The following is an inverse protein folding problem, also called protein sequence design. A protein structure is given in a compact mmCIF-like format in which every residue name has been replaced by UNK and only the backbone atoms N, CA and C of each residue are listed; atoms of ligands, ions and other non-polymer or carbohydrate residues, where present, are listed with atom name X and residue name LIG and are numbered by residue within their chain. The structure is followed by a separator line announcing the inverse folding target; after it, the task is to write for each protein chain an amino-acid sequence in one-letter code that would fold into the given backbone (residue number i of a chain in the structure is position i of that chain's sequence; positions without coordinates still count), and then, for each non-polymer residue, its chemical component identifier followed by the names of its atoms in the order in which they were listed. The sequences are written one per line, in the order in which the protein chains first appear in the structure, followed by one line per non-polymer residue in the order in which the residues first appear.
data_IF_169030512562
#
_entry.id   IF_169030512562
#
_cell.length_a   1.000
_cell.length_b   1.000
_cell.length_c   1.000
_cell.angle_alpha   90.00
_cell.angle_beta   90.00
_cell.angle_gamma   90.00
#
_symmetry.space_group_name_H-M   'P 1'
#
loop_
_entity.id
_entity.type
_entity.pdbx_description
1 polymer ?
#
# COMPACT_ATOMS: atom_id res chain seq x y z
N UNK A 1 18.82 30.09 55.16
CA UNK A 1 18.74 29.48 53.70
C UNK A 1 19.00 31.21 52.90
N UNK A 2 20.20 31.52 52.51
CA UNK A 2 20.03 33.03 52.03
C UNK A 2 19.28 33.43 49.96
N UNK A 3 18.49 33.74 50.27
CA UNK A 3 18.06 34.26 48.89
C UNK A 3 18.24 33.79 47.55
N UNK A 4 19.73 33.79 47.42
CA UNK A 4 20.52 33.47 46.19
C UNK A 4 20.27 32.48 45.76
N UNK A 5 20.51 31.70 47.19
CA UNK A 5 20.31 29.58 46.74
C UNK A 5 18.96 29.63 46.65
N UNK A 6 18.26 30.11 46.70
CA UNK A 6 16.71 29.74 46.52
C UNK A 6 16.30 30.36 44.67
N UNK A 7 17.15 31.46 44.48
CA UNK A 7 16.72 31.56 43.38
C UNK A 7 17.26 31.00 42.45
N UNK A 8 18.84 30.73 42.26
CA UNK A 8 19.62 30.07 41.50
C UNK A 8 19.15 28.72 41.19
N UNK A 9 18.32 27.54 41.87
CA UNK A 9 17.78 26.70 42.18
C UNK A 9 16.16 26.68 41.39
N UNK A 10 15.45 27.42 41.86
CA UNK A 10 14.57 27.57 40.87
C UNK A 10 14.79 27.64 39.34
N UNK A 11 15.99 29.01 39.39
CA UNK A 11 16.25 29.61 37.56
C UNK A 11 16.76 27.79 37.09
N UNK A 12 17.73 27.01 37.55
CA UNK A 12 18.17 25.61 37.20
C UNK A 12 17.22 24.58 36.90
N UNK A 13 16.18 24.56 37.83
CA UNK A 13 15.04 23.85 37.82
C UNK A 13 13.99 23.67 36.50
N UNK A 14 14.27 25.80 36.41
CA UNK A 14 12.67 26.03 35.08
C UNK A 14 13.88 26.04 33.90
N UNK A 15 15.08 26.20 33.82
CA UNK A 15 15.92 25.86 32.53
C UNK A 15 16.00 24.37 32.40
N UNK A 16 16.07 23.46 33.40
CA UNK A 16 15.82 21.89 33.08
C UNK A 16 14.24 21.44 32.69
N UNK A 17 13.29 21.80 33.17
CA UNK A 17 12.34 21.54 32.87
C UNK A 17 11.73 22.17 31.72
N UNK A 18 12.44 23.23 31.10
CA UNK A 18 12.18 24.12 30.02
C UNK A 18 12.35 23.46 28.87
N UNK A 19 13.92 23.41 28.86
CA UNK A 19 14.42 22.62 27.89
C UNK A 19 13.77 20.89 27.24
N UNK A 20 13.19 20.29 28.31
CA UNK A 20 12.79 19.31 28.35
C UNK A 20 11.28 18.53 28.01
N UNK A 21 10.57 20.46 27.55
CA UNK A 21 9.55 20.14 27.55
C UNK A 21 9.19 19.97 26.18
N UNK A 22 10.10 20.30 25.14
CA UNK A 22 9.54 20.46 23.71
C UNK A 22 9.22 19.26 22.87
N UNK A 23 10.33 18.04 24.00
CA UNK A 23 9.44 16.46 23.55
C UNK A 23 8.26 16.25 23.64
N UNK A 24 6.90 17.02 24.46
CA UNK A 24 6.15 16.48 25.46
C UNK A 24 4.99 16.46 24.71
N UNK A 25 4.81 17.52 23.60
CA UNK A 25 3.86 17.60 23.05
C UNK A 25 4.10 17.40 21.39
N UNK A 26 5.46 16.96 20.88
CA UNK A 26 5.72 16.47 19.51
C UNK A 26 5.05 15.08 19.62
N UNK A 27 4.13 14.73 18.30
CA UNK A 27 3.84 13.35 17.55
C UNK A 27 4.67 12.36 17.72
N UNK A 28 4.80 11.28 17.86
CA UNK A 28 5.69 10.66 17.80
C UNK A 28 5.60 9.84 16.39
N UNK A 29 6.48 9.89 15.66
CA UNK A 29 6.34 10.19 14.23
C UNK A 29 6.57 8.60 13.91
N UNK A 30 6.94 7.93 14.69
CA UNK A 30 6.16 6.34 14.79
C UNK A 30 5.19 5.73 14.55
N UNK A 31 4.10 6.60 14.87
CA UNK A 31 2.98 6.10 15.30
C UNK A 31 2.06 6.44 14.46
N UNK A 32 2.51 7.34 12.95
CA UNK A 32 1.71 7.50 12.13
C UNK A 32 1.50 6.51 11.20
N UNK A 33 0.28 6.63 11.12
CA UNK A 33 0.23 4.81 10.08
C UNK A 33 0.45 5.56 8.73
N UNK A 34 0.92 4.85 8.30
CA UNK A 34 1.25 4.92 6.40
C UNK A 34 1.50 3.69 5.92
N UNK A 35 0.97 3.78 4.77
CA UNK A 35 1.34 2.34 3.56
C UNK A 35 3.19 2.21 3.65
N UNK A 36 4.07 1.81 4.13
CA UNK A 36 5.16 2.01 3.78
C UNK A 36 5.74 0.70 2.32
N UNK A 37 4.92 0.51 1.58
CA UNK A 37 4.91 0.10 0.26
C UNK A 37 3.85 0.66 -1.27
N UNK A 38 4.19 -0.10 -1.90
CA UNK A 38 3.82 0.82 -3.27
C UNK A 38 1.98 0.14 -3.08
N UNK A 39 1.52 -0.29 -2.24
CA UNK A 39 0.12 -0.47 -2.42
C UNK A 39 -0.39 0.15 -1.21
N UNK A 40 -1.97 0.35 -1.07
CA UNK A 40 -2.75 0.65 -0.24
C UNK A 40 -3.53 -0.32 0.89
N UNK A 41 -3.41 -0.13 1.94
CA UNK A 41 -4.05 -0.83 3.06
C UNK A 41 -5.54 -0.61 3.24
N UNK A 42 -6.50 -1.46 3.90
CA UNK A 42 -7.63 -0.93 4.71
C UNK A 42 -7.87 -2.02 5.77
N UNK A 43 -9.35 -1.95 6.52
CA UNK A 43 -9.63 -2.90 6.88
C UNK A 43 -11.38 -3.05 6.76
N UNK A 44 -11.60 -4.12 6.75
CA UNK A 44 -13.42 -4.51 7.02
C UNK A 44 -12.71 -5.62 8.02
N UNK A 45 -14.19 -5.12 9.30
CA UNK A 45 -13.95 -5.63 10.57
C UNK A 45 -13.14 -6.33 11.10
N UNK A 46 -12.83 -7.83 11.16
CA UNK A 46 -12.05 -8.35 11.71
C UNK A 46 -10.84 -8.58 10.45
N UNK A 47 -10.59 -8.23 9.21
CA UNK A 47 -9.87 -8.46 7.98
C UNK A 47 -8.94 -7.31 7.65
N UNK A 48 -8.05 -7.02 7.71
CA UNK A 48 -7.25 -6.25 7.31
C UNK A 48 -6.47 -6.74 6.04
N UNK A 49 -6.73 -5.85 5.01
CA UNK A 49 -6.34 -5.89 3.65
C UNK A 49 -5.27 -4.72 3.90
N UNK A 50 -3.89 -5.73 3.52
CA UNK A 50 -2.19 -5.45 3.28
C UNK A 50 -1.70 -4.76 1.75
N UNK A 51 -1.44 -3.95 1.80
CA UNK A 51 -0.44 -3.69 0.75
C UNK A 51 -1.40 -3.92 -0.77
N UNK A 52 -2.32 -3.40 -0.95
CA UNK A 52 -3.37 -3.79 -2.41
C UNK A 52 -2.95 -3.07 -3.15
N UNK A 53 -2.70 -3.82 -4.27
CA UNK A 53 -2.40 -2.76 -5.73
C UNK A 53 -2.61 -3.68 -6.85
N UNK A 54 -2.32 -2.90 -8.28
CA UNK A 54 -2.96 -3.81 -9.27
C UNK A 54 -1.56 -3.85 -10.05
N UNK A 55 -1.38 -4.76 -10.73
CA UNK A 55 0.08 -4.93 -11.62
C UNK A 55 -1.12 -5.43 -12.91
N UNK A 56 -0.58 -4.43 -13.99
CA UNK A 56 -0.86 -4.14 -15.35
C UNK A 56 -0.26 -3.91 -16.43
N UNK A 57 0.32 -4.50 -17.48
CA UNK A 57 1.43 -3.88 -18.88
C UNK A 57 0.38 -3.09 -18.95
N UNK A 58 -1.23 -3.07 -19.61
CA UNK A 58 -2.03 -1.81 -20.73
C UNK A 58 -2.78 -1.21 -19.86
N UNK A 59 -2.46 -1.55 -18.77
CA UNK A 59 -4.31 -1.22 -18.21
C UNK A 59 -5.40 -1.78 -18.28
N UNK A 60 -5.64 -2.77 -19.11
CA UNK A 60 -7.21 -3.12 -19.01
C UNK A 60 -7.17 -4.92 -18.58
N UNK A 61 -6.24 -5.59 -18.53
CA UNK A 61 -6.40 -6.65 -17.39
C UNK A 61 -5.16 -6.19 -16.54
N UNK A 62 -5.55 -6.73 -15.21
CA UNK A 62 -4.61 -6.73 -13.92
C UNK A 62 -4.26 -7.54 -13.29
N UNK A 63 -3.48 -8.33 -12.61
CA UNK A 63 -3.60 -9.21 -11.12
C UNK A 63 -3.68 -8.31 -10.23
N UNK A 64 -4.42 -8.86 -9.37
CA UNK A 64 -4.59 -8.05 -7.66
C UNK A 64 -3.50 -9.01 -7.21
N UNK A 65 -2.63 -8.03 -6.65
CA UNK A 65 -1.90 -8.35 -5.06
C UNK A 65 -1.57 -7.51 -4.17
N UNK A 66 -2.25 -8.58 -3.27
CA UNK A 66 -2.97 -8.09 -1.90
C UNK A 66 -2.73 -9.05 -0.91
N UNK A 67 -2.13 -8.97 0.84
CA UNK A 67 -2.49 -9.80 1.65
C UNK A 67 -3.79 -9.43 2.61
N UNK A 68 -4.76 -10.56 2.71
CA UNK A 68 -5.71 -9.97 3.51
C UNK A 68 -5.53 -11.04 5.60
N UNK A 69 -5.14 -10.43 6.10
CA UNK A 69 -5.11 -11.33 7.20
C UNK A 69 -6.23 -11.01 7.84
N UNK A 70 -7.00 -12.30 8.24
CA UNK A 70 -8.01 -12.39 9.53
C UNK A 70 -7.38 -12.37 10.79
N UNK A 71 -7.85 -11.83 11.72
CA UNK A 71 -7.47 -11.70 13.09
C UNK A 71 -9.04 -12.13 13.55
N UNK A 72 -10.22 -12.35 13.68
CA UNK A 72 -10.91 -13.55 13.68
C UNK A 72 -10.78 -14.62 13.73
N UNK A 73 -11.95 -15.37 14.40
CA UNK A 73 -12.35 -16.84 14.93
C UNK A 73 -13.00 -17.86 14.27
N UNK A 74 -13.03 -16.60 13.23
CA UNK A 74 -14.11 -17.58 12.07
C UNK A 74 -13.55 -17.37 10.52
N UNK A 75 -13.18 -18.49 9.78
CA UNK A 75 -12.91 -18.19 8.01
C UNK A 75 -14.05 -17.07 7.78
N UNK A 76 -13.59 -16.44 7.20
CA UNK A 76 -14.24 -15.18 6.20
C UNK A 76 -14.16 -15.40 4.47
N UNK A 77 -15.36 -15.24 3.54
CA UNK A 77 -15.38 -14.97 2.72
C UNK A 77 -15.04 -13.88 2.05
N UNK A 78 -13.86 -13.51 1.93
CA UNK A 78 -13.61 -11.99 1.14
C UNK A 78 -14.37 -11.66 -0.07
N UNK A 79 -15.08 -10.34 -0.13
CA UNK A 79 -15.38 -10.27 -1.60
C UNK A 79 -14.87 -9.17 -2.01
N UNK A 80 -14.06 -9.44 -3.29
CA UNK A 80 -13.41 -8.32 -4.44
C UNK A 80 -14.16 -7.89 -4.99
N UNK A 81 -14.63 -6.81 -5.24
CA UNK A 81 -15.46 -5.96 -6.01
C UNK A 81 -15.48 -5.04 -6.72
N UNK A 82 -15.35 -5.15 -8.38
CA UNK A 82 -14.72 -3.60 -9.20
C UNK A 82 -15.80 -3.70 -10.40
N UNK A 83 -15.47 -2.21 -11.22
CA UNK A 83 -15.99 -2.35 -12.59
C UNK A 83 -15.05 -2.51 -13.31
N UNK A 84 -15.87 -3.32 -13.80
CA UNK A 84 -15.68 -3.84 -15.65
C UNK A 84 -15.95 -3.01 -16.51
N UNK A 85 -16.09 -2.39 -17.27
CA UNK A 85 -16.56 -1.23 -17.97
C UNK A 85 -18.03 -1.34 -17.62
N UNK A 86 -18.65 -0.74 -16.59
CA UNK A 86 -20.09 -0.76 -16.27
C UNK A 86 -20.82 -1.51 -15.46
N UNK A 87 -20.17 -2.76 -15.48
CA UNK A 87 -20.78 -3.68 -14.50
C UNK A 87 -19.80 -4.23 -13.37
N UNK A 88 -20.68 -4.55 -12.72
CA UNK A 88 -19.68 -4.73 -11.59
C UNK A 88 -19.58 -6.54 -11.60
N UNK A 89 -18.06 -6.63 -11.61
CA UNK A 89 -17.46 -7.75 -10.95
C UNK A 89 -17.45 -8.19 -10.04
N UNK A 90 -17.49 -9.63 -9.35
CA UNK A 90 -17.18 -9.84 -7.94
C UNK A 90 -16.31 -11.61 -7.94
N UNK A 91 -15.33 -11.09 -7.15
CA UNK A 91 -14.12 -12.09 -6.93
C UNK A 91 -14.46 -12.44 -5.32
N UNK A 92 -14.39 -13.94 -5.12
CA UNK A 92 -14.98 -14.66 -3.26
C UNK A 92 -13.21 -15.19 -3.27
N UNK A 93 -12.54 -14.56 -1.86
CA UNK A 93 -11.32 -15.38 -1.56
C UNK A 93 -11.86 -15.73 -0.04
N UNK A 94 -11.17 -16.90 0.18
CA UNK A 94 -11.38 -17.41 1.32
C UNK A 94 -10.21 -16.83 2.49
N UNK A 95 -10.49 -16.45 3.67
CA UNK A 95 -9.61 -15.74 4.24
C UNK A 95 -9.52 -16.83 5.57
N UNK A 96 -8.67 -18.05 6.29
CA UNK A 96 -8.99 -19.07 7.50
C UNK A 96 -9.06 -17.71 8.82
N UNK A 97 -9.63 -18.16 9.30
CA UNK A 97 -9.41 -17.40 11.01
C UNK A 97 -8.38 -17.70 11.58
N UNK A 98 -7.56 -16.43 12.15
CA UNK A 98 -6.57 -16.52 12.82
C UNK A 98 -5.12 -16.25 11.50
N UNK A 99 -5.25 -16.38 10.53
CA UNK A 99 -4.57 -16.60 9.37
C UNK A 99 -4.57 -15.55 8.20
N UNK A 100 -3.11 -15.72 6.98
CA UNK A 100 -3.48 -14.38 6.10
C UNK A 100 -3.41 -15.56 4.88
N UNK A 101 -3.67 -15.01 3.92
CA UNK A 101 -3.97 -15.24 2.40
C UNK A 101 -3.01 -14.37 1.72
N UNK A 102 -2.05 -14.32 1.11
CA UNK A 102 -1.77 -13.34 -0.14
C UNK A 102 -2.46 -14.28 -1.57
N UNK A 103 -2.81 -12.76 -2.21
CA UNK A 103 -3.58 -12.96 -3.66
C UNK A 103 -2.10 -12.47 -4.51
N UNK A 104 -2.21 -13.16 -5.72
CA UNK A 104 -1.18 -12.22 -7.24
C UNK A 104 -0.02 -12.66 -6.77
N UNK A 105 0.74 -13.34 -5.92
CA UNK A 105 1.98 -13.88 -5.55
C UNK A 105 2.52 -15.02 -6.63
N UNK A 106 3.37 -15.28 -6.79
CA UNK A 106 3.86 -16.49 -7.32
C UNK A 106 3.85 -17.84 -6.66
N UNK A 107 2.77 -18.73 -7.45
CA UNK A 107 2.12 -19.67 -6.83
C UNK A 107 1.28 -20.10 -5.53
N UNK A 108 0.73 -18.46 -5.53
CA UNK A 108 -0.87 -17.84 -4.84
C UNK A 108 -1.97 -18.07 -5.52
N UNK A 109 -3.07 -18.09 -4.42
CA UNK A 109 -4.57 -17.66 -5.67
C UNK A 109 -4.41 -16.62 -6.47
N UNK A 110 -5.34 -16.45 -7.22
CA UNK A 110 -4.82 -15.27 -8.10
C UNK A 110 -6.22 -15.00 -8.58
N UNK A 111 -6.31 -13.61 -8.45
CA UNK A 111 -7.39 -12.88 -8.88
C UNK A 111 -7.03 -11.71 -9.97
N UNK A 112 -7.56 -12.05 -11.24
CA UNK A 112 -7.56 -11.13 -12.17
C UNK A 112 -8.62 -10.50 -12.26
N UNK A 113 -8.59 -8.84 -12.77
CA UNK A 113 -9.49 -7.96 -13.02
C UNK A 113 -9.24 -7.88 -14.60
N UNK A 114 -10.00 -8.02 -15.09
CA UNK A 114 -10.88 -8.23 -16.98
C UNK A 114 -11.03 -6.99 -17.13
N UNK A 115 -11.50 -6.45 -18.34
CA UNK A 115 -12.07 -5.34 -18.47
C UNK A 115 -11.94 -4.16 -17.93
N UNK A 116 -11.32 -3.73 -17.42
CA UNK A 116 -10.86 -2.32 -16.36
C UNK A 116 -10.28 -1.74 -17.46
N UNK A 117 -10.42 -0.07 -17.03
CA UNK A 117 -10.09 0.71 -18.42
C UNK A 117 -8.77 1.85 -18.05
N UNK A 118 -7.19 1.18 -16.88
CA UNK A 118 -6.39 2.33 -16.34
C UNK A 118 -5.64 1.85 -16.13
N UNK A 119 -4.67 2.77 -17.15
CA UNK A 119 -3.29 2.71 -17.40
C UNK A 119 -2.44 2.84 -16.16
N UNK A 120 -1.27 2.31 -16.26
CA UNK A 120 -0.55 1.91 -15.29
C UNK A 120 0.17 3.59 -14.77
N UNK A 121 0.31 3.53 -13.00
CA UNK A 121 0.27 5.05 -12.68
C UNK A 121 -0.86 5.72 -12.14
N UNK A 122 -1.88 5.42 -12.46
CA UNK A 122 -3.32 6.08 -11.99
C UNK A 122 -3.90 4.95 -11.13
N UNK A 123 -4.83 5.17 -10.32
CA UNK A 123 -5.83 4.35 -9.23
C UNK A 123 -6.71 4.32 -9.60
N UNK A 124 -7.47 2.68 -8.90
CA UNK A 124 -8.13 2.30 -9.72
C UNK A 124 -9.11 1.73 -8.31
N UNK A 125 -10.48 1.86 -8.29
CA UNK A 125 -11.49 1.75 -7.32
C UNK A 125 -11.85 0.64 -7.27
N UNK A 126 -11.26 -0.42 -5.91
CA UNK A 126 -11.77 -1.66 -5.35
C UNK A 126 -12.20 -1.69 -4.61
N UNK A 127 -13.29 -2.34 -4.29
CA UNK A 127 -14.27 -2.88 -2.71
C UNK A 127 -13.91 -4.33 -2.49
N UNK A 128 -13.34 -3.91 -1.44
CA UNK A 128 -13.84 -4.90 0.23
C UNK A 128 -14.54 -5.31 0.97
N UNK A 129 -15.47 -6.62 1.46
CA UNK A 129 -16.10 -7.21 1.80
C UNK A 129 -16.50 -8.44 2.37
N UNK A 130 -16.41 -8.51 3.58
CA UNK A 130 -16.97 -10.01 3.95
C UNK A 130 -18.41 -9.59 4.83
N UNK A 131 -19.47 -10.83 4.46
CA UNK A 131 -20.24 -11.06 5.74
C UNK A 131 -21.52 -9.53 5.63
N UNK A 132 -22.22 -9.29 6.56
CA UNK A 132 -22.54 -8.21 7.10
C UNK A 132 -22.05 -6.90 7.74
N UNK A 133 -20.14 -7.01 7.57
CA UNK A 133 -19.64 -5.69 7.78
C UNK A 133 -19.59 -4.99 6.81
N UNK A 134 -19.27 -3.57 7.51
CA UNK A 134 -19.60 -2.54 6.37
C UNK A 134 -18.12 -2.58 5.48
N UNK A 135 -18.03 -2.74 4.51
CA UNK A 135 -16.80 -2.65 3.23
C UNK A 135 -16.15 -1.02 3.07
N UNK A 136 -15.08 -1.43 2.27
CA UNK A 136 -14.43 -0.84 2.20
C UNK A 136 -14.05 -0.38 0.99
N UNK A 137 -14.15 0.77 0.10
CA UNK A 137 -13.72 1.06 -1.23
C UNK A 137 -12.08 1.71 -1.23
N UNK A 138 -11.06 0.94 -1.78
CA UNK A 138 -9.64 1.52 -1.51
C UNK A 138 -9.60 1.69 -3.52
N UNK A 139 -8.74 2.74 -3.28
CA UNK A 139 -8.03 3.02 -4.29
C UNK A 139 -6.44 2.39 -4.94
N UNK A 140 -6.43 1.36 -5.58
CA UNK A 140 -5.13 0.86 -5.50
C UNK A 140 -4.57 1.06 -7.11
N UNK A 141 -3.14 1.53 -6.35
CA UNK A 141 -2.44 1.97 -7.62
C UNK A 141 -2.21 0.66 -8.43
N UNK A 142 -2.23 1.37 -10.19
CA UNK A 142 -2.18 0.35 -11.01
C UNK A 142 -0.37 0.26 -10.84
N UNK A 143 0.73 -0.38 -11.20
CA UNK A 143 1.43 -0.63 -11.57
C UNK A 143 1.82 -1.22 -13.14
N UNK A 144 3.09 -0.96 -13.35
CA UNK A 144 3.88 -2.20 -14.56
C UNK A 144 4.37 -3.31 -13.34
N UNK A 145 4.59 -4.31 -14.35
CA UNK A 145 5.31 -5.59 -13.99
C UNK A 145 6.92 -5.39 -14.85
N UNK A 146 7.49 -4.39 -14.78
CA UNK A 146 8.69 -3.70 -15.73
C UNK A 146 9.86 -3.91 -14.64
N UNK A 147 9.59 -3.93 -13.23
CA UNK A 147 10.33 -3.97 -11.99
C UNK A 147 11.00 -5.14 -11.62
N UNK A 148 12.02 -5.56 -11.25
CA UNK A 148 12.52 -7.09 -11.09
C UNK A 148 11.97 -7.46 -10.23
N UNK A 149 11.23 -6.71 -9.40
CA UNK A 149 10.20 -7.61 -7.86
C UNK A 149 9.42 -7.99 -8.57
N UNK A 150 8.27 -7.28 -9.78
CA UNK A 150 7.24 -7.61 -10.12
C UNK A 150 7.13 -8.37 -11.20
N UNK A 151 8.29 -9.46 -11.73
CA UNK A 151 7.99 -10.14 -13.10
C UNK A 151 7.56 -11.19 -12.50
N UNK A 152 6.94 -11.96 -14.08
CA UNK A 152 5.86 -12.88 -13.92
C UNK A 152 5.15 -12.85 -12.88
N UNK A 153 4.39 -11.99 -12.45
CA UNK A 153 2.93 -11.55 -11.74
C UNK A 153 2.11 -11.02 -11.98
N UNK A 154 2.43 -10.01 -13.62
CA UNK A 154 1.41 -9.49 -14.56
C UNK A 154 0.62 -10.90 -15.06
N UNK A 155 -1.04 -10.17 -15.70
CA UNK A 155 -1.96 -11.43 -16.10
C UNK A 155 -1.64 -12.34 -16.97
N UNK A 156 -1.70 -13.75 -17.26
CA UNK A 156 -1.41 -14.81 -18.34
C UNK A 156 -1.90 -14.30 -19.55
N UNK A 157 -0.42 -13.96 -20.37
CA UNK A 157 -1.04 -13.37 -21.93
C UNK A 157 -1.27 -11.97 -21.83
N UNK A 158 -0.74 -11.54 -20.69
CA UNK A 158 -0.08 -9.53 -21.22
C UNK A 158 0.88 -9.67 -22.35
N UNK A 159 0.87 -8.64 -23.32
CA UNK A 159 1.71 -8.84 -24.14
C UNK A 159 3.24 -7.82 -23.28
N UNK A 160 4.15 -8.97 -23.82
CA UNK A 160 5.77 -8.40 -23.02
C UNK A 160 5.88 -6.82 -23.41
N UNK A 161 5.70 -6.22 -22.65
CA UNK A 161 6.64 -4.52 -22.91
C UNK A 161 7.81 -4.91 -23.60
N UNK A 162 7.64 -4.27 -24.81
CA UNK A 162 9.42 -4.06 -25.69
C UNK A 162 9.70 -3.15 -24.57
N UNK A 163 11.00 -2.99 -23.84
CA UNK A 163 11.61 -1.83 -23.53
C UNK A 163 11.78 -0.40 -24.39
N UNK A 164 11.09 0.37 -23.78
CA UNK A 164 10.96 1.77 -24.22
C UNK A 164 12.81 1.99 -24.41
N UNK A 165 13.86 2.30 -25.63
CA UNK A 165 15.27 2.94 -25.75
C UNK A 165 15.03 4.03 -24.53
N UNK A 166 15.99 3.74 -23.71
CA UNK A 166 16.66 5.08 -23.12
C UNK A 166 16.81 5.97 -23.88
N UNK A 167 16.77 7.07 -24.47
CA UNK A 167 17.44 7.97 -25.29
C UNK A 167 18.77 7.84 -24.67
N UNK A 168 19.84 7.67 -25.38
CA UNK A 168 21.62 7.39 -24.88
C UNK A 168 21.41 8.87 -25.04
N UNK A 169 22.30 9.35 -23.82
CA UNK A 169 22.65 11.09 -23.48
C UNK A 169 23.32 11.46 -24.71
N UNK A 170 23.68 12.71 -25.32
CA UNK A 170 23.98 13.09 -26.33
C UNK A 170 25.63 12.91 -25.59
N UNK A 171 26.78 12.95 -26.68
CA UNK A 171 28.54 12.59 -25.72
C UNK A 171 28.84 13.88 -25.44
N UNK A 172 28.89 14.35 -24.10
CA UNK A 172 29.70 15.61 -23.53
C UNK A 172 30.92 15.87 -24.12
N UNK A 173 30.79 16.84 -24.95
CA UNK A 173 31.78 17.38 -25.64
C UNK A 173 33.02 18.14 -25.00
N UNK A 174 33.54 17.27 -24.40
CA UNK A 174 35.06 17.96 -23.53
C UNK A 174 35.54 19.26 -23.81
N UNK A 175 36.00 20.47 -23.39
CA UNK A 175 36.72 21.49 -23.78
C UNK A 175 37.44 21.29 -23.92
N UNK A 176 38.59 22.06 -25.68
CA UNK A 176 40.11 21.62 -26.01
C UNK A 176 40.27 22.70 -25.13
N UNK A 177 42.06 21.97 -24.14
CA UNK A 177 42.88 22.84 -23.79
C UNK A 177 43.91 22.62 -24.58
#
# INVERSE_FOLDING_TARGET
MSARIVASVVIAAGILIGTSACGFGAPQATLIQYDPSDGVSGDVGDVAIRNAMLLSADGETATLLVTAVNVGDTAESLTVQYDANGKKVTELVTVRANSSVTIGAKNEPNVTLENIDTAPGDLFPVFFQYGEETGVQLLLPVLTGEQPEYQGLLPAGAPSATPTAIPSAPPTEAPAH
#
